data_IF_075457073325
#
_entry.id   IF_075457073325
#
_cell.length_a   1.000
_cell.length_b   1.000
_cell.length_c   1.000
_cell.angle_alpha   90.00
_cell.angle_beta   90.00
_cell.angle_gamma   90.00
#
_symmetry.space_group_name_H-M   'P 1'
#
loop_
_entity.id
_entity.type
_entity.pdbx_description
1 polymer ?
#
# COMPACT_ATOMS: atom_id res chain seq x y z
N UNK A 1 39.10 -33.49 28.52
CA UNK A 1 39.97 -32.22 28.43
C UNK A 1 39.29 -31.37 27.65
N UNK A 2 38.45 -30.15 27.46
CA UNK A 2 38.22 -29.18 26.76
C UNK A 2 39.38 -27.92 26.67
N UNK A 3 40.05 -28.04 25.39
CA UNK A 3 40.94 -27.32 25.16
C UNK A 3 40.22 -25.67 24.92
N UNK A 4 40.33 -24.84 26.12
CA UNK A 4 39.54 -23.59 25.70
C UNK A 4 40.89 -22.81 24.65
N UNK A 5 40.53 -22.74 23.35
CA UNK A 5 41.38 -22.05 22.75
C UNK A 5 41.52 -20.69 23.27
N UNK A 6 42.51 -19.93 23.45
CA UNK A 6 42.96 -19.02 23.90
C UNK A 6 42.25 -17.96 22.64
N UNK A 7 40.94 -17.54 22.69
CA UNK A 7 40.98 -16.21 21.60
C UNK A 7 42.00 -15.17 21.79
N UNK A 8 42.38 -14.69 20.58
CA UNK A 8 43.25 -13.81 21.06
C UNK A 8 42.51 -11.95 21.14
N UNK A 9 43.00 -11.23 22.39
CA UNK A 9 42.14 -10.07 22.65
C UNK A 9 41.47 -8.92 21.11
N UNK A 10 42.65 -9.47 20.32
CA UNK A 10 41.73 -8.45 18.85
C UNK A 10 40.68 -9.61 18.08
N UNK A 11 40.69 -10.23 18.40
CA UNK A 11 39.34 -11.45 18.20
C UNK A 11 37.99 -10.91 18.73
N UNK A 12 38.09 -11.05 19.88
CA UNK A 12 37.20 -10.63 21.08
C UNK A 12 36.75 -9.30 20.88
N UNK A 13 37.69 -8.29 20.65
CA UNK A 13 37.40 -7.22 20.43
C UNK A 13 36.94 -6.96 19.24
N UNK A 14 36.67 -7.78 17.97
CA UNK A 14 36.39 -7.57 16.72
C UNK A 14 34.68 -7.43 16.76
N UNK A 15 34.58 -9.35 17.40
CA UNK A 15 33.21 -9.31 17.59
C UNK A 15 32.24 -8.43 18.80
N UNK A 16 33.07 -7.84 19.36
CA UNK A 16 32.09 -7.13 19.78
C UNK A 16 31.76 -5.78 19.63
N UNK A 17 32.49 -5.07 18.35
CA UNK A 17 32.05 -3.69 17.50
C UNK A 17 31.07 -4.77 16.92
N UNK A 18 31.22 -5.56 16.18
CA UNK A 18 30.57 -6.39 15.14
C UNK A 18 29.02 -6.51 16.03
N UNK A 19 29.15 -6.78 17.02
CA UNK A 19 27.49 -7.19 17.62
C UNK A 19 26.88 -5.56 18.11
N UNK A 20 28.40 -4.99 18.25
CA UNK A 20 27.17 -3.77 18.86
C UNK A 20 26.38 -3.01 17.70
N UNK A 21 27.28 -2.74 16.52
CA UNK A 21 26.55 -2.42 15.06
C UNK A 21 25.59 -3.09 14.92
N UNK A 22 25.77 -4.18 15.24
CA UNK A 22 24.64 -5.10 14.43
C UNK A 22 23.21 -4.73 15.64
N UNK A 23 23.15 -4.27 16.41
CA UNK A 23 22.02 -4.10 17.32
C UNK A 23 21.81 -2.75 17.27
N UNK A 24 22.77 -1.81 17.09
CA UNK A 24 22.44 -0.15 16.83
C UNK A 24 21.67 -0.33 15.39
N UNK A 25 22.79 -1.10 14.62
CA UNK A 25 21.75 -1.07 13.00
C UNK A 25 20.12 -1.97 13.41
N UNK A 26 20.03 -2.96 14.26
CA UNK A 26 19.07 -3.84 13.84
C UNK A 26 17.70 -2.47 15.02
N UNK A 27 18.18 -2.08 15.87
CA UNK A 27 17.61 -1.31 17.07
C UNK A 27 16.98 -0.05 16.04
N UNK A 28 18.07 0.28 15.51
CA UNK A 28 17.31 1.83 14.67
C UNK A 28 16.44 0.95 12.93
N UNK A 29 16.44 0.28 12.58
CA UNK A 29 15.44 -0.28 11.68
C UNK A 29 14.22 -0.40 12.30
N UNK A 30 14.27 -1.17 13.76
CA UNK A 30 13.29 -1.50 14.39
C UNK A 30 12.59 -0.25 14.80
N UNK A 31 13.15 0.54 15.03
CA UNK A 31 12.48 1.92 15.43
C UNK A 31 11.73 2.85 14.47
N UNK A 32 12.44 2.95 13.13
CA UNK A 32 12.16 3.75 11.89
C UNK A 32 10.64 3.34 11.58
N UNK A 33 9.95 1.97 11.83
CA UNK A 33 8.78 1.42 11.56
C UNK A 33 8.01 2.12 12.75
N UNK A 34 8.24 2.45 13.73
CA UNK A 34 7.48 2.72 14.95
C UNK A 34 7.60 4.15 15.18
N UNK A 35 8.41 4.83 14.42
CA UNK A 35 8.53 6.59 14.49
C UNK A 35 7.33 6.69 12.53
N UNK A 36 7.31 5.96 11.83
CA UNK A 36 6.36 6.06 10.89
C UNK A 36 4.82 6.31 10.86
N UNK A 37 4.59 5.09 12.25
CA UNK A 37 3.18 5.02 12.87
C UNK A 37 3.00 5.61 13.91
N UNK A 38 3.80 6.95 14.05
CA UNK A 38 3.69 8.43 15.06
C UNK A 38 2.58 8.79 14.45
N UNK A 39 1.83 9.05 15.64
CA UNK A 39 -0.03 10.26 14.67
C UNK A 39 0.41 11.35 15.36
N UNK A 40 2.02 11.52 15.53
CA UNK A 40 2.05 13.77 16.02
C UNK A 40 3.07 13.75 14.25
N UNK A 41 3.58 12.72 13.46
CA UNK A 41 4.48 12.94 12.46
C UNK A 41 3.72 13.66 11.40
N UNK A 42 2.14 13.08 10.99
CA UNK A 42 1.01 13.57 10.57
C UNK A 42 -0.27 14.07 11.03
N UNK A 43 -0.28 15.52 11.24
CA UNK A 43 -1.55 16.04 11.81
C UNK A 43 -2.20 16.62 10.52
N UNK A 44 -1.39 16.51 9.42
CA UNK A 44 -2.25 17.36 8.30
C UNK A 44 -2.29 16.26 7.21
N UNK A 45 -1.69 14.86 7.67
CA UNK A 45 -2.48 13.26 7.01
C UNK A 45 -3.75 13.17 7.04
N UNK A 46 -3.90 13.14 8.67
CA UNK A 46 -5.20 13.00 9.12
C UNK A 46 -6.51 14.22 8.47
N UNK A 47 -5.82 15.42 8.40
CA UNK A 47 -6.74 16.13 7.58
C UNK A 47 -7.08 15.95 6.48
N UNK A 48 -6.05 15.43 5.66
CA UNK A 48 -6.21 15.52 4.26
C UNK A 48 -6.99 14.31 4.03
N UNK A 49 -6.84 13.40 4.58
CA UNK A 49 -7.74 11.81 4.64
C UNK A 49 -9.05 11.92 4.64
N UNK A 50 -9.97 12.94 5.77
CA UNK A 50 -10.78 13.28 6.13
C UNK A 50 -11.65 13.84 4.56
N UNK A 51 -10.83 14.56 3.77
CA UNK A 51 -11.66 14.81 2.22
C UNK A 51 -11.57 13.99 1.75
N UNK A 52 -10.97 12.73 1.41
CA UNK A 52 -10.55 11.77 0.43
C UNK A 52 -11.50 10.38 0.73
N UNK A 53 -12.24 9.84 -0.55
CA UNK A 53 -12.34 8.52 -0.27
C UNK A 53 -11.30 7.62 -0.05
N UNK A 54 -11.11 6.68 1.11
CA UNK A 54 -8.97 5.73 0.75
C UNK A 54 -9.82 4.57 -0.22
N UNK A 55 -9.88 4.48 -1.15
CA UNK A 55 -10.04 3.34 -2.66
C UNK A 55 -9.12 2.05 -2.27
N UNK A 56 -9.24 1.06 -1.77
CA UNK A 56 -8.52 0.04 -1.89
C UNK A 56 -8.56 -0.93 -2.93
N UNK A 57 -7.58 -1.21 -4.12
CA UNK A 57 -8.10 -2.43 -5.05
C UNK A 57 -7.48 -3.61 -3.91
N UNK A 58 -7.98 -4.43 -4.07
CA UNK A 58 -7.93 -5.61 -3.54
C UNK A 58 -8.22 -7.05 -4.62
N UNK A 59 -7.73 -7.75 -4.47
CA UNK A 59 -7.93 -9.45 -5.41
C UNK A 59 -9.54 -9.91 -4.54
N UNK A 60 -9.87 -10.91 -5.12
CA UNK A 60 -10.88 -11.86 -4.55
C UNK A 60 -11.10 -12.53 -3.41
N UNK A 61 -9.58 -12.84 -3.06
CA UNK A 61 -8.84 -13.02 -1.85
C UNK A 61 -8.85 -12.17 -0.81
N UNK A 62 -9.04 -10.89 -1.05
CA UNK A 62 -8.34 -9.66 0.00
C UNK A 62 -6.98 -9.01 -0.28
N UNK A 63 -6.31 -9.89 -1.25
CA UNK A 63 -4.67 -9.08 -0.85
C UNK A 63 -5.14 -7.64 -1.85
N UNK A 64 -4.26 -7.03 -0.85
CA UNK A 64 -3.88 -5.94 -1.21
C UNK A 64 -2.81 -5.49 -2.44
N UNK A 65 -3.86 -4.95 -3.87
CA UNK A 65 -3.03 -4.41 -4.91
C UNK A 65 -2.44 -3.69 -4.53
N UNK A 66 -3.44 -2.34 -4.89
CA UNK A 66 -2.99 -1.04 -4.69
C UNK A 66 -3.67 0.13 -4.12
N UNK A 67 -3.67 1.27 -3.44
CA UNK A 67 -4.37 2.01 -2.54
C UNK A 67 -4.54 3.59 -3.59
N UNK A 68 -5.74 4.00 -3.77
CA UNK A 68 -5.61 5.22 -4.30
C UNK A 68 -6.43 6.03 -3.59
N UNK A 69 -6.49 7.72 -3.52
CA UNK A 69 -7.26 8.06 -2.77
C UNK A 69 -8.08 9.82 -3.52
N UNK A 70 -8.69 9.13 -3.94
CA UNK A 70 -10.22 10.21 -4.04
C UNK A 70 -10.65 10.93 -3.74
N UNK A 71 -10.59 12.37 -4.35
CA UNK A 71 -11.38 13.56 -3.75
C UNK A 71 -12.37 14.33 -4.67
N UNK A 72 -13.21 14.76 -4.74
CA UNK A 72 -13.93 15.85 -5.39
C UNK A 72 -14.16 17.07 -5.04
N UNK A 73 -13.91 18.13 -5.57
CA UNK A 73 -14.39 19.73 -5.70
C UNK A 73 -15.31 20.03 -5.12
N UNK A 74 -16.66 18.94 -5.54
CA UNK A 74 -18.16 19.35 -5.33
C UNK A 74 -18.83 18.54 -3.74
N UNK A 75 -17.66 18.77 -2.73
CA UNK A 75 -18.14 18.13 -1.27
C UNK A 75 -17.18 18.95 -0.45
N UNK A 76 -17.78 19.56 0.17
CA UNK A 76 -17.40 20.28 1.93
C UNK A 76 -17.37 19.14 2.80
N UNK A 77 -16.20 18.55 2.88
CA UNK A 77 -15.57 18.05 4.44
C UNK A 77 -16.53 16.24 4.94
N UNK A 78 -15.49 15.88 5.64
CA UNK A 78 -15.65 14.97 6.17
C UNK A 78 -17.35 14.09 6.37
N UNK A 79 -17.40 13.34 5.82
CA UNK A 79 -18.37 12.09 6.27
C UNK A 79 -20.03 12.65 4.91
N UNK A 80 -19.55 13.63 4.23
CA UNK A 80 -20.75 14.13 2.75
C UNK A 80 -20.82 12.71 1.98
N UNK A 81 -21.69 12.59 1.90
CA UNK A 81 -21.79 11.42 0.53
C UNK A 81 -21.73 11.98 -0.90
N UNK A 82 -20.93 10.80 -1.30
CA UNK A 82 -20.01 11.40 -2.75
C UNK A 82 -20.10 10.33 -3.49
N UNK A 83 -21.58 9.47 -3.18
CA UNK A 83 -21.73 7.73 -3.81
C UNK A 83 -22.17 7.72 -5.50
N UNK A 84 -22.76 8.96 -5.63
CA UNK A 84 -22.98 9.63 -7.14
C UNK A 84 -21.91 9.49 -8.28
N UNK A 85 -21.01 10.68 -7.70
CA UNK A 85 -19.91 11.13 -8.55
C UNK A 85 -18.90 10.36 -8.18
N UNK A 86 -18.37 9.41 -7.13
CA UNK A 86 -17.52 8.40 -7.09
C UNK A 86 -17.75 7.07 -7.52
N UNK A 87 -19.30 6.88 -8.35
CA UNK A 87 -19.94 6.10 -9.11
C UNK A 87 -19.25 6.12 -10.40
N UNK A 88 -19.92 7.37 -10.95
CA UNK A 88 -19.79 7.85 -12.20
C UNK A 88 -18.14 7.84 -12.62
N UNK A 89 -17.50 7.69 -11.45
CA UNK A 89 -15.50 8.23 -12.14
C UNK A 89 -15.32 6.66 -11.82
N UNK A 90 -15.95 5.66 -10.88
CA UNK A 90 -15.68 4.65 -11.43
C UNK A 90 -16.03 2.97 -12.59
N UNK A 91 -16.88 3.83 -13.03
CA UNK A 91 -18.03 3.02 -14.11
C UNK A 91 -16.99 3.47 -15.48
N UNK A 92 -16.37 4.88 -15.23
CA UNK A 92 -17.06 5.57 -16.68
C UNK A 92 -15.38 4.91 -17.52
N UNK A 93 -15.43 4.42 -18.83
CA UNK A 93 -14.32 3.98 -19.21
C UNK A 93 -13.27 5.11 -19.46
N UNK A 94 -11.99 5.25 -18.75
CA UNK A 94 -11.15 6.09 -18.95
C UNK A 94 -10.89 7.32 -17.69
N UNK A 95 -12.02 6.83 -16.83
CA UNK A 95 -12.25 8.26 -15.96
C UNK A 95 -10.64 8.15 -15.07
N UNK A 96 -10.80 9.11 -14.37
CA UNK A 96 -9.80 9.05 -13.83
C UNK A 96 -8.87 8.24 -12.11
N UNK A 97 -10.23 8.10 -11.85
CA UNK A 97 -9.86 6.42 -10.55
C UNK A 97 -9.58 5.36 -11.57
N UNK A 98 -10.08 4.80 -12.85
CA UNK A 98 -9.78 3.61 -13.19
C UNK A 98 -8.32 3.73 -14.02
N UNK A 99 -7.38 4.75 -14.40
CA UNK A 99 -5.71 4.60 -14.73
C UNK A 99 -5.42 4.89 -13.17
N UNK A 100 -6.34 4.60 -12.05
CA UNK A 100 -5.04 4.32 -11.23
C UNK A 100 -5.45 3.00 -10.69
N UNK A 101 -5.76 2.24 -11.34
CA UNK A 101 -6.08 0.28 -11.49
C UNK A 101 -4.56 0.21 -11.95
N UNK A 102 -4.04 -1.10 -11.82
CA UNK A 102 -2.30 -1.41 -12.01
C UNK A 102 -3.06 -2.12 -13.58
N UNK A 103 -2.38 -1.95 -14.70
CA UNK A 103 -2.66 -2.31 -15.70
C UNK A 103 -2.66 -3.78 -15.88
N UNK A 104 -2.28 -4.65 -14.82
CA UNK A 104 -2.38 -6.17 -15.48
C UNK A 104 -3.53 -6.72 -14.53
N UNK A 105 -4.70 -5.64 -13.99
CA UNK A 105 -5.83 -5.85 -13.19
C UNK A 105 -6.96 -4.84 -14.15
N UNK A 106 -8.34 -5.59 -13.67
CA UNK A 106 -9.30 -4.18 -14.11
C UNK A 106 -10.31 -4.52 -13.07
N UNK A 107 -11.36 -3.58 -12.52
CA UNK A 107 -12.51 -3.39 -12.25
C UNK A 107 -13.42 -4.26 -12.55
N UNK A 108 -14.03 -5.43 -11.43
CA UNK A 108 -15.15 -6.36 -11.78
C UNK A 108 -16.76 -5.41 -11.58
N UNK A 109 -17.02 -4.93 -12.08
CA UNK A 109 -18.69 -4.10 -12.19
C UNK A 109 -19.91 -5.31 -11.93
N UNK A 110 -19.51 -6.55 -12.05
CA UNK A 110 -20.59 -7.48 -11.76
C UNK A 110 -20.41 -8.09 -10.26
N UNK A 111 -19.10 -7.78 -9.75
CA UNK A 111 -18.70 -8.14 -8.44
C UNK A 111 -19.74 -8.01 -7.26
N UNK A 112 -21.12 -8.66 -6.28
CA UNK A 112 -21.63 -8.24 -5.66
C UNK A 112 -20.88 -7.37 -4.38
N UNK A 113 -19.73 -7.91 -4.29
CA UNK A 113 -18.50 -6.77 -3.11
C UNK A 113 -18.37 -5.66 -3.32
N UNK A 114 -18.39 -5.56 -4.65
CA UNK A 114 -18.13 -3.83 -4.95
C UNK A 114 -19.75 -3.41 -5.35
N UNK A 115 -20.86 -4.11 -5.61
CA UNK A 115 -21.75 -3.27 -5.48
C UNK A 115 -22.02 -3.52 -4.60
N UNK A 116 -22.17 -3.96 -3.46
CA UNK A 116 -22.11 -3.22 -1.88
C UNK A 116 -21.09 -2.49 -1.52
N UNK A 117 -19.95 -2.07 -1.98
CA UNK A 117 -19.27 -1.05 -1.55
C UNK A 117 -19.37 -0.20 -2.32
N UNK A 118 -19.90 0.57 -3.03
CA UNK A 118 -20.48 1.35 -3.53
C UNK A 118 -21.67 2.12 -3.50
N UNK A 119 -22.50 1.29 -2.38
CA UNK A 119 -23.59 1.81 -2.00
C UNK A 119 -23.91 3.22 -1.42
N UNK A 120 -22.88 3.40 -0.39
CA UNK A 120 -22.62 4.24 0.98
C UNK A 120 -21.51 5.01 1.01
N UNK A 121 -20.75 5.82 -0.48
CA UNK A 121 -19.44 6.07 -0.14
C UNK A 121 -19.86 7.73 0.31
N UNK A 122 -18.76 7.84 1.21
CA UNK A 122 -18.33 9.18 1.45
C UNK A 122 -17.05 9.51 1.86
N UNK A 123 -16.87 10.53 2.02
CA UNK A 123 -15.57 11.42 2.50
C UNK A 123 -15.18 10.88 3.52
N UNK A 124 -13.54 10.46 3.84
CA UNK A 124 -13.14 10.04 4.83
C UNK A 124 -13.44 8.51 5.16
N UNK A 125 -14.36 7.73 4.13
CA UNK A 125 -14.55 6.28 4.22
C UNK A 125 -12.92 5.56 3.24
N UNK A 126 -13.07 4.12 4.11
CA UNK A 126 -12.32 3.37 2.93
C UNK A 126 -12.84 2.31 2.71
N UNK A 127 -12.45 2.31 0.82
CA UNK A 127 -13.91 1.54 0.22
C UNK A 127 -12.89 0.42 -0.23
N UNK A 128 -12.84 -1.07 -0.02
CA UNK A 128 -12.55 -2.05 -0.89
C UNK A 128 -13.15 -1.90 -1.88
N UNK A 129 -12.24 -2.07 -3.17
CA UNK A 129 -12.83 -2.42 -4.35
C UNK A 129 -12.29 -4.01 -5.11
N UNK A 130 -12.67 -5.13 -5.62
CA UNK A 130 -12.10 -6.12 -5.90
C UNK A 130 -12.16 -5.58 -7.42
N UNK A 131 -11.07 -6.15 -7.87
CA UNK A 131 -10.04 -6.13 -8.73
C UNK A 131 -9.65 -7.90 -9.29
N UNK A 132 -9.84 -8.00 -10.66
CA UNK A 132 -9.36 -9.10 -11.33
C UNK A 132 -8.27 -8.91 -11.75
N UNK A 133 -7.34 -10.20 -11.88
CA UNK A 133 -6.31 -10.22 -12.63
C UNK A 133 -6.59 -10.55 -13.94
N UNK A 134 -5.96 -9.18 -14.80
CA UNK A 134 -5.95 -9.28 -16.59
C UNK A 134 -5.21 -10.83 -17.22
N UNK A 135 -6.55 -11.62 -17.47
CA UNK A 135 -5.31 -13.38 -18.06
C UNK A 135 -4.45 -13.10 -19.41
N UNK A 136 -4.93 -11.96 -20.15
CA UNK A 136 -3.96 -11.64 -21.10
C UNK A 136 -2.67 -11.47 -20.53
N UNK A 137 -2.39 -11.19 -19.76
CA UNK A 137 -0.95 -11.09 -18.83
C UNK A 137 -0.59 -12.11 -18.19
N UNK A 138 -0.43 -13.17 -19.12
CA UNK A 138 -0.15 -14.63 -18.98
C UNK A 138 1.60 -14.86 -18.80
N UNK A 139 1.92 -14.73 -17.82
CA UNK A 139 3.42 -14.63 -17.06
C UNK A 139 4.59 -13.89 -18.24
N UNK A 140 4.75 -12.21 -17.35
CA UNK A 140 6.00 -12.00 -17.96
C UNK A 140 7.09 -12.75 -17.36
N UNK A 141 7.73 -13.14 -18.00
CA UNK A 141 9.09 -13.98 -17.66
C UNK A 141 10.07 -13.02 -16.92
N UNK A 142 10.88 -13.56 -15.79
CA UNK A 142 11.38 -12.46 -15.06
C UNK A 142 12.65 -11.00 -16.16
N UNK A 143 12.76 -11.99 -17.33
CA UNK A 143 13.41 -11.35 -18.07
C UNK A 143 12.73 -9.89 -18.71
N UNK A 144 11.75 -9.97 -18.97
CA UNK A 144 10.56 -9.29 -19.52
C UNK A 144 10.80 -7.89 -18.80
N UNK A 145 10.31 -8.12 -17.35
CA UNK A 145 10.33 -7.30 -16.15
C UNK A 145 11.19 -6.40 -15.96
N UNK A 146 12.30 -7.19 -16.23
CA UNK A 146 14.09 -6.72 -15.93
C UNK A 146 14.52 -5.77 -17.27
N UNK A 147 13.99 -5.92 -18.44
CA UNK A 147 14.06 -5.00 -19.89
C UNK A 147 13.45 -4.23 -19.85
N UNK A 148 11.55 -4.08 -19.36
CA UNK A 148 11.02 -3.27 -19.30
C UNK A 148 11.14 -1.67 -18.41
N UNK A 149 12.14 -2.09 -17.43
CA UNK A 149 12.73 -1.20 -16.32
C UNK A 149 14.02 -0.28 -16.59
N UNK A 150 14.87 -0.94 -18.00
CA UNK A 150 15.78 -0.28 -18.62
C UNK A 150 15.18 0.71 -19.60
N UNK A 151 14.25 0.48 -20.57
CA UNK A 151 13.47 1.50 -21.06
C UNK A 151 12.56 2.07 -20.59
#
# INVERSE_FOLDING_TARGET
MISARRLSKRRILGTALIGVMTIVFGASLLTREATLQSPQVLPRGRALMANHVRVRFVTGTGHLVSTYYWSTAHADGKGTDVTDIFNSDIIEADSGMNTHIPKNYSFDQTNVKNITALRNVKLGNTVNLVVIKNTTDASQSLWQRITNWFN
#
